data_IF_913212142511
#
_entry.id   IF_913212142511
#
_cell.length_a   1.000
_cell.length_b   1.000
_cell.length_c   1.000
_cell.angle_alpha   90.00
_cell.angle_beta   90.00
_cell.angle_gamma   90.00
#
_symmetry.space_group_name_H-M   'P 1'
#
loop_
_entity.id
_entity.type
_entity.pdbx_description
1 polymer ?
#
# COMPACT_ATOMS: atom_id res chain seq x y z
N UNK A 1 -66.06 22.44 -23.25
CA UNK A 1 -64.53 22.01 -24.16
C UNK A 1 -63.32 23.87 -23.50
N UNK A 2 -62.39 23.11 -22.48
CA UNK A 2 -61.54 23.95 -21.99
C UNK A 2 -60.31 23.06 -21.62
N UNK A 3 -59.47 22.89 -22.49
CA UNK A 3 -58.19 21.80 -22.02
C UNK A 3 -56.96 23.53 -22.52
N UNK A 4 -56.33 23.22 -20.76
CA UNK A 4 -54.99 24.09 -21.03
C UNK A 4 -54.14 23.40 -19.99
N UNK A 5 -52.59 23.39 -20.86
CA UNK A 5 -51.65 22.47 -20.89
C UNK A 5 -50.59 22.21 -19.19
N UNK A 6 -50.40 21.71 -18.38
CA UNK A 6 -49.82 21.32 -17.36
C UNK A 6 -48.49 21.36 -18.02
N UNK A 7 -47.59 22.60 -18.35
CA UNK A 7 -46.12 22.14 -18.74
C UNK A 7 -45.07 21.75 -17.84
N UNK A 8 -44.74 20.38 -17.48
CA UNK A 8 -44.01 19.55 -16.76
C UNK A 8 -42.53 20.31 -16.80
N UNK A 9 -41.97 21.30 -16.07
CA UNK A 9 -40.52 21.55 -16.12
C UNK A 9 -39.60 19.79 -15.70
N UNK A 10 -39.21 19.28 -16.59
CA UNK A 10 -38.33 18.33 -16.33
C UNK A 10 -36.59 19.26 -15.85
N UNK A 11 -36.45 19.02 -14.53
CA UNK A 11 -34.92 19.59 -13.96
C UNK A 11 -34.26 18.49 -14.57
N UNK A 12 -33.68 18.21 -15.70
CA UNK A 12 -32.36 17.14 -15.97
C UNK A 12 -31.51 17.38 -14.71
N UNK A 13 -31.40 17.20 -13.80
CA UNK A 13 -30.00 17.50 -12.63
C UNK A 13 -28.56 16.47 -13.28
N UNK A 14 -28.32 17.34 -14.98
CA UNK A 14 -26.66 16.47 -14.87
C UNK A 14 -26.15 16.65 -14.13
N UNK A 15 -26.06 15.61 -13.11
CA UNK A 15 -24.67 15.06 -12.03
C UNK A 15 -23.75 14.64 -12.99
N UNK A 16 -23.32 15.89 -12.68
CA UNK A 16 -21.53 16.14 -13.29
C UNK A 16 -20.89 14.53 -12.46
N UNK A 17 -20.94 13.49 -13.01
CA UNK A 17 -19.88 12.60 -12.60
C UNK A 17 -18.87 13.10 -12.62
N UNK A 18 -18.08 13.74 -11.46
CA UNK A 18 -16.91 14.36 -11.12
C UNK A 18 -15.81 13.01 -10.91
N UNK A 19 -15.27 12.83 -12.41
CA UNK A 19 -14.24 11.72 -12.52
C UNK A 19 -13.18 11.83 -11.89
N UNK A 20 -13.17 11.48 -10.58
CA UNK A 20 -11.77 11.20 -9.35
C UNK A 20 -10.73 11.03 -10.48
N UNK A 21 -10.19 11.62 -9.92
CA UNK A 21 -8.54 10.98 -10.38
C UNK A 21 -8.17 9.88 -10.00
N UNK A 22 -7.65 8.80 -10.79
CA UNK A 22 -7.10 7.70 -10.82
C UNK A 22 -6.10 7.96 -9.36
N UNK A 23 -5.94 6.98 -8.34
CA UNK A 23 -5.18 6.92 -7.12
C UNK A 23 -4.10 5.78 -7.97
N UNK A 24 -2.77 6.12 -6.92
CA UNK A 24 -2.14 5.36 -7.61
C UNK A 24 -1.88 4.29 -6.85
N UNK A 25 -1.60 2.83 -7.13
CA UNK A 25 -1.51 1.59 -5.97
C UNK A 25 0.00 1.54 -6.13
N UNK A 26 0.76 1.53 -5.16
CA UNK A 26 2.31 0.75 -5.24
C UNK A 26 2.17 -0.60 -4.55
N UNK A 27 2.71 -1.34 -4.85
CA UNK A 27 2.53 -2.71 -4.19
C UNK A 27 3.84 -3.54 -4.12
N UNK A 28 4.13 -3.62 -2.89
CA UNK A 28 5.84 -4.36 -2.68
C UNK A 28 5.28 -6.11 -2.23
N UNK A 29 6.04 -6.66 -2.49
CA UNK A 29 6.13 -8.34 -2.10
C UNK A 29 6.93 -8.72 -1.32
N UNK A 30 6.80 -9.22 -0.44
CA UNK A 30 7.41 -10.39 0.86
C UNK A 30 7.13 -11.49 0.88
N UNK A 31 8.19 -12.54 1.30
CA UNK A 31 8.32 -13.31 1.64
C UNK A 31 8.60 -13.81 3.25
N UNK A 32 8.24 -13.31 4.16
CA UNK A 32 9.21 -13.23 5.50
C UNK A 32 9.74 -11.85 5.15
N UNK A 33 10.71 -11.96 5.22
CA UNK A 33 11.95 -10.11 5.54
C UNK A 33 12.26 -9.98 3.76
N UNK A 34 11.96 -11.55 3.13
CA UNK A 34 12.87 -11.36 1.38
C UNK A 34 11.78 -10.36 0.88
N UNK A 35 12.27 -9.05 0.47
CA UNK A 35 11.39 -8.73 -0.66
C UNK A 35 11.45 -9.35 -1.93
N UNK A 36 10.31 -9.84 -2.57
CA UNK A 36 10.68 -10.85 -3.64
C UNK A 36 9.17 -9.80 -5.01
N UNK A 37 9.40 -9.09 -4.64
CA UNK A 37 8.25 -7.89 -5.66
C UNK A 37 8.50 -8.37 -7.24
N UNK A 38 10.33 -8.53 -7.53
CA UNK A 38 10.38 -8.35 -9.13
C UNK A 38 9.88 -9.83 -9.91
N UNK A 39 9.97 -10.85 -8.51
CA UNK A 39 9.35 -12.27 -8.73
C UNK A 39 8.19 -12.62 -9.35
N UNK A 40 7.33 -11.60 -8.32
CA UNK A 40 6.25 -12.01 -8.10
C UNK A 40 4.77 -11.17 -9.23
N UNK A 41 4.58 -11.81 -9.71
CA UNK A 41 3.22 -11.26 -10.75
C UNK A 41 2.22 -11.09 -9.89
N UNK A 42 1.64 -9.59 -10.02
CA UNK A 42 0.89 -9.46 -9.08
C UNK A 42 -0.34 -8.79 -10.55
N UNK A 43 -1.51 -9.40 -10.26
CA UNK A 43 -2.94 -8.94 -11.01
C UNK A 43 -3.78 -8.95 -9.97
N UNK A 44 -4.61 -7.41 -9.97
CA UNK A 44 -5.70 -6.98 -9.70
C UNK A 44 -7.03 -6.94 -10.10
N UNK A 45 -8.04 -6.97 -9.42
CA UNK A 45 -9.10 -7.58 -9.83
C UNK A 45 -10.69 -6.73 -9.29
N UNK A 46 -11.20 -6.29 -9.67
CA UNK A 46 -12.67 -6.19 -8.81
C UNK A 46 -12.99 -7.03 -7.98
N UNK A 47 -13.15 -6.13 -6.73
CA UNK A 47 -13.54 -6.90 -5.50
C UNK A 47 -15.18 -8.25 -5.91
N UNK A 48 -14.79 -9.35 -5.61
CA UNK A 48 -16.15 -10.58 -6.20
C UNK A 48 -16.22 -10.73 -7.56
N UNK A 49 -14.84 -10.37 -8.38
CA UNK A 49 -15.29 -10.77 -9.93
C UNK A 49 -13.46 -10.84 -10.03
N UNK A 50 -13.14 -12.30 -9.89
CA UNK A 50 -12.02 -12.70 -10.18
C UNK A 50 -11.83 -12.73 -11.76
N UNK A 51 -12.58 -12.37 -12.39
CA UNK A 51 -12.64 -11.68 -13.68
C UNK A 51 -11.50 -10.65 -13.99
N UNK A 52 -11.33 -10.39 -15.41
CA UNK A 52 -11.15 -9.19 -15.80
C UNK A 52 -9.89 -8.29 -15.41
N UNK A 53 -8.78 -9.62 -14.76
CA UNK A 53 -7.36 -8.80 -14.03
C UNK A 53 -6.83 -8.30 -14.53
N UNK A 54 -6.25 -6.84 -13.90
CA UNK A 54 -5.29 -6.20 -14.57
C UNK A 54 -4.30 -6.17 -13.94
N UNK A 55 -3.04 -6.63 -14.71
CA UNK A 55 -1.84 -7.00 -14.06
C UNK A 55 -1.24 -5.31 -13.76
N UNK A 56 -0.65 -5.17 -12.93
CA UNK A 56 0.49 -4.58 -12.15
C UNK A 56 1.64 -4.72 -12.49
N UNK A 57 2.49 -3.38 -13.23
CA UNK A 57 3.90 -3.26 -13.81
C UNK A 57 4.63 -3.08 -12.96
N UNK A 58 5.89 -3.46 -13.40
CA UNK A 58 6.98 -3.07 -12.26
C UNK A 58 7.43 -1.52 -12.79
N UNK A 59 7.22 -0.79 -11.73
CA UNK A 59 7.81 0.37 -11.86
C UNK A 59 9.53 1.00 -11.69
N UNK A 60 10.10 1.99 -12.42
CA UNK A 60 12.17 1.96 -11.74
C UNK A 60 12.01 1.58 -10.75
N UNK A 61 11.58 2.44 -9.16
CA UNK A 61 11.59 1.95 -8.48
C UNK A 61 11.87 0.59 -7.60
N UNK A 62 11.42 -0.15 -8.29
CA UNK A 62 11.20 -2.02 -8.57
C UNK A 62 9.75 -2.56 -7.69
N UNK A 63 9.20 -1.25 -6.99
CA UNK A 63 8.04 -1.80 -6.56
C UNK A 63 6.47 -2.09 -8.31
N UNK A 64 5.69 -2.78 -7.98
CA UNK A 64 4.84 -2.67 -8.87
C UNK A 64 3.61 -1.63 -8.36
N UNK A 65 3.14 -0.60 -9.78
CA UNK A 65 2.51 0.46 -10.48
C UNK A 65 1.00 0.02 -10.51
N UNK A 66 -0.13 0.60 -10.19
CA UNK A 66 -1.12 0.80 -11.24
C UNK A 66 -2.07 2.08 -10.91
N UNK A 67 -2.60 2.68 -11.98
CA UNK A 67 -3.52 3.85 -11.87
C UNK A 67 -4.87 2.95 -11.39
N UNK A 68 -5.54 3.31 -10.49
CA UNK A 68 -7.09 2.61 -10.09
C UNK A 68 -8.18 4.06 -9.42
N UNK A 69 -9.40 3.41 -10.08
CA UNK A 69 -10.63 4.04 -9.14
C UNK A 69 -10.44 3.72 -7.64
N UNK A 70 -10.83 4.71 -6.86
CA UNK A 70 -11.38 4.59 -5.34
C UNK A 70 -12.51 3.67 -5.48
N UNK A 71 -12.46 2.39 -4.43
CA UNK A 71 -12.62 0.86 -4.63
C UNK A 71 -12.33 0.12 -4.14
N UNK A 72 -13.01 -1.61 -3.74
CA UNK A 72 -12.58 -2.08 -3.62
C UNK A 72 -12.25 -3.17 -4.23
N UNK A 73 -11.08 -4.03 -4.28
CA UNK A 73 -10.28 -4.69 -5.44
C UNK A 73 -9.58 -6.12 -4.42
N UNK A 74 -9.47 -7.35 -5.22
CA UNK A 74 -8.46 -8.39 -4.95
C UNK A 74 -7.36 -8.75 -5.66
N UNK A 75 -6.13 -9.01 -4.65
CA UNK A 75 -4.77 -9.49 -5.94
C UNK A 75 -5.10 -10.68 -5.72
N UNK A 76 -4.42 -11.05 -6.68
CA UNK A 76 -3.36 -12.44 -7.05
C UNK A 76 -1.74 -11.89 -7.13
N UNK A 77 -1.62 -12.98 -6.39
CA UNK A 77 -0.01 -12.68 -6.42
C UNK A 77 0.38 -14.35 -6.99
N UNK A 78 1.65 -13.99 -8.20
CA UNK A 78 2.11 -15.29 -8.79
C UNK A 78 3.45 -15.75 -8.49
N UNK A 79 4.01 -16.05 -7.64
CA UNK A 79 5.44 -15.84 -7.63
C UNK A 79 6.45 -16.81 -8.44
N UNK A 80 6.73 -16.69 -9.43
CA UNK A 80 8.33 -17.24 -9.62
C UNK A 80 9.16 -17.42 -9.41
N UNK A 81 9.91 -18.72 -9.00
CA UNK A 81 11.47 -18.57 -8.94
C UNK A 81 12.13 -20.02 -9.53
N UNK A 82 13.41 -19.65 -10.56
CA UNK A 82 13.99 -20.37 -11.47
C UNK A 82 12.72 -21.57 -12.27
N UNK A 83 12.17 -20.10 -13.07
CA UNK A 83 11.23 -20.92 -14.36
C UNK A 83 9.89 -21.49 -13.59
N UNK A 84 9.81 -21.45 -12.53
CA UNK A 84 8.86 -22.47 -12.21
C UNK A 84 7.81 -21.53 -10.94
N UNK A 85 6.55 -21.92 -11.17
CA UNK A 85 5.49 -20.90 -9.68
C UNK A 85 5.79 -21.84 -8.18
N UNK A 86 6.53 -20.87 -7.39
CA UNK A 86 6.83 -21.16 -5.82
C UNK A 86 5.91 -20.86 -4.65
N UNK A 87 5.02 -20.09 -5.26
CA UNK A 87 3.73 -19.41 -4.42
C UNK A 87 2.49 -18.53 -5.21
N UNK A 88 1.16 -18.74 -4.82
CA UNK A 88 -0.21 -18.39 -4.82
C UNK A 88 -0.79 -18.07 -4.00
N UNK A 89 -0.85 -16.20 -3.48
CA UNK A 89 -1.90 -16.05 -2.97
C UNK A 89 -2.69 -15.33 -3.87
N UNK A 90 -3.70 -15.64 -2.73
CA UNK A 90 -5.26 -14.35 -3.16
C UNK A 90 -5.10 -13.66 -1.73
N UNK A 91 -5.06 -12.18 -2.19
CA UNK A 91 -5.96 -11.31 -0.91
C UNK A 91 -6.85 -10.74 -1.26
N UNK A 92 -7.62 -9.75 -0.24
CA UNK A 92 -8.83 -8.99 -0.42
C UNK A 92 -7.78 -7.77 -0.15
N UNK A 93 -7.64 -6.93 -1.27
CA UNK A 93 -7.58 -5.29 -0.46
C UNK A 93 -8.57 -4.55 0.38
N UNK A 94 -8.54 -4.01 1.33
CA UNK A 94 -9.42 -3.37 1.82
C UNK A 94 -9.43 -1.95 0.76
N UNK A 95 -10.74 -1.52 0.85
CA UNK A 95 -10.96 -0.04 0.25
C UNK A 95 -9.52 0.69 0.00
N UNK A 96 -9.78 1.26 -1.15
CA UNK A 96 -8.65 2.10 -1.94
C UNK A 96 -8.98 3.63 -2.36
N UNK A 97 -8.90 4.22 -1.65
CA UNK A 97 -9.50 5.69 -0.74
C UNK A 97 -8.71 6.55 -1.09
N UNK A 98 -8.44 8.12 -1.41
CA UNK A 98 -8.08 9.03 -1.46
C UNK A 98 -7.67 9.55 -0.38
N UNK A 99 -6.67 9.29 0.89
CA UNK A 99 -6.33 9.41 1.92
C UNK A 99 -5.94 10.86 1.92
N UNK A 100 -5.89 11.30 3.37
CA UNK A 100 -5.27 13.07 2.94
C UNK A 100 -4.05 12.47 3.81
N UNK A 101 -2.98 13.07 3.26
CA UNK A 101 -1.37 13.00 3.28
C UNK A 101 -1.20 12.35 2.33
N UNK A 102 -1.33 11.72 1.91
CA UNK A 102 -0.78 10.48 1.11
C UNK A 102 -0.57 10.89 -0.46
N UNK A 103 -1.47 12.00 -1.00
CA UNK A 103 -1.15 12.35 -1.94
C UNK A 103 -2.07 11.93 -3.57
N UNK A 104 -2.75 10.90 -3.45
CA UNK A 104 -3.35 10.12 -4.43
C UNK A 104 -2.24 8.59 -4.38
N UNK A 105 -1.30 8.27 -3.37
CA UNK A 105 -0.49 7.02 -3.62
C UNK A 105 -0.80 6.03 -1.89
N UNK A 106 -1.28 5.06 -2.41
CA UNK A 106 -1.19 3.66 -1.37
C UNK A 106 -0.29 3.05 -1.75
N UNK A 107 0.44 2.84 -0.64
CA UNK A 107 1.43 1.77 -0.20
C UNK A 107 0.47 0.55 0.10
N UNK A 108 0.22 -0.66 -0.25
CA UNK A 108 0.41 -1.92 0.02
C UNK A 108 1.28 -2.75 0.28
N UNK A 109 1.83 -3.55 0.84
CA UNK A 109 2.93 -4.33 1.37
C UNK A 109 2.16 -5.53 1.63
N UNK A 110 2.27 -6.85 0.57
CA UNK A 110 2.15 -7.84 0.81
C UNK A 110 3.24 -8.95 1.08
N UNK A 111 2.83 -9.98 2.17
CA UNK A 111 3.80 -11.16 2.61
C UNK A 111 2.84 -12.53 2.13
N UNK A 112 3.66 -13.74 1.58
CA UNK A 112 3.49 -14.86 1.79
C UNK A 112 2.96 -15.18 3.15
N UNK A 113 3.33 -14.61 4.34
CA UNK A 113 3.34 -15.34 5.20
C UNK A 113 2.24 -13.90 5.95
N UNK A 114 1.03 -14.72 6.60
CA UNK A 114 0.29 -14.35 6.94
C UNK A 114 0.57 -13.34 8.24
N UNK A 115 1.11 -13.91 8.96
CA UNK A 115 1.53 -13.32 10.13
C UNK A 115 2.52 -12.07 10.31
N UNK A 116 2.45 -11.91 9.16
CA UNK A 116 3.57 -10.35 8.71
C UNK A 116 2.29 -8.93 8.72
N UNK A 117 3.20 -7.86 9.10
CA UNK A 117 2.62 -6.65 8.72
C UNK A 117 4.19 -5.78 8.10
N UNK A 118 3.70 -4.55 7.96
CA UNK A 118 4.69 -3.50 7.39
C UNK A 118 4.14 -2.37 7.87
N UNK A 119 5.33 -1.41 8.42
CA UNK A 119 5.29 0.28 8.57
C UNK A 119 6.11 0.88 7.69
N UNK A 120 4.99 1.58 6.75
CA UNK A 120 5.82 2.89 5.93
C UNK A 120 5.73 4.11 7.13
N UNK A 121 7.21 3.82 7.30
CA UNK A 121 8.13 4.94 8.20
C UNK A 121 8.25 6.16 7.22
N UNK A 122 7.62 7.42 7.68
CA UNK A 122 8.03 8.47 7.15
C UNK A 122 8.25 9.44 8.13
N UNK A 123 8.69 11.02 7.12
CA UNK A 123 8.98 12.28 8.62
C UNK A 123 7.67 12.92 8.64
N UNK A 124 7.60 13.84 9.43
CA UNK A 124 6.00 14.38 9.93
C UNK A 124 6.46 15.51 8.29
N UNK A 125 5.11 15.61 7.84
CA UNK A 125 5.18 16.78 7.09
C UNK A 125 4.70 16.17 5.70
N UNK A 126 4.17 16.96 4.79
CA UNK A 126 4.18 16.79 3.38
C UNK A 126 4.67 15.34 2.60
N UNK A 127 4.19 14.39 2.14
CA UNK A 127 4.97 13.86 1.35
C UNK A 127 6.41 13.83 0.41
N UNK A 128 7.20 13.80 0.46
CA UNK A 128 8.85 13.70 -0.18
C UNK A 128 8.79 12.51 -1.29
N UNK A 129 9.37 13.34 -2.64
CA UNK A 129 9.76 11.93 -3.15
C UNK A 129 11.19 11.90 -2.90
N UNK A 130 11.60 10.50 -3.73
CA UNK A 130 13.51 10.19 -3.72
C UNK A 130 13.84 9.71 -2.28
N UNK A 131 15.20 9.72 -2.63
CA UNK A 131 16.08 8.83 -1.42
C UNK A 131 15.96 9.88 0.18
N UNK A 132 15.60 9.15 1.21
CA UNK A 132 15.70 9.09 2.34
C UNK A 132 16.77 9.60 3.03
N UNK A 133 17.45 10.24 3.69
CA UNK A 133 18.59 10.30 4.31
C UNK A 133 19.04 10.04 5.81
N UNK A 134 17.67 9.08 6.18
CA UNK A 134 17.86 7.99 7.56
C UNK A 134 17.40 6.67 7.47
N UNK A 135 17.43 5.45 8.46
CA UNK A 135 17.26 4.50 8.09
C UNK A 135 16.52 4.08 9.49
N UNK A 136 15.81 2.87 9.06
CA UNK A 136 15.19 2.53 10.35
C UNK A 136 15.18 1.19 10.83
N UNK A 137 15.21 0.61 11.92
CA UNK A 137 15.30 -0.70 12.63
C UNK A 137 13.81 -0.76 13.78
N UNK A 138 13.58 -2.07 13.60
CA UNK A 138 12.62 -2.19 14.27
C UNK A 138 13.09 -3.28 15.35
N UNK A 139 13.28 -3.02 16.85
CA UNK A 139 13.95 -3.51 17.61
C UNK A 139 13.04 -4.46 18.92
N UNK A 140 13.03 -5.57 19.46
CA UNK A 140 12.66 -6.10 20.34
C UNK A 140 12.53 -5.31 22.10
N UNK A 141 11.98 -5.55 23.17
CA UNK A 141 12.54 -4.94 24.36
C UNK A 141 13.50 -5.59 24.99
N UNK A 142 14.17 -6.18 24.61
CA UNK A 142 15.80 -6.73 25.02
C UNK A 142 16.66 -6.12 23.89
N UNK A 143 16.09 -5.50 22.80
CA UNK A 143 17.39 -4.87 22.18
C UNK A 143 17.39 -5.88 20.32
N UNK A 144 17.00 -6.43 20.96
CA UNK A 144 17.66 -7.59 19.73
C UNK A 144 16.71 -6.55 17.92
N UNK A 145 17.24 -6.56 17.29
CA UNK A 145 16.92 -6.44 15.91
C UNK A 145 16.18 -7.23 15.33
N UNK A 146 14.74 -6.93 14.46
CA UNK A 146 14.15 -7.90 14.18
C UNK A 146 13.70 -7.30 12.77
N UNK A 147 13.70 -6.39 12.16
CA UNK A 147 13.87 -5.54 10.60
C UNK A 147 14.72 -4.81 10.78
N UNK A 148 15.22 -4.25 9.62
CA UNK A 148 15.75 -3.11 8.98
C UNK A 148 15.12 -2.72 7.62
N UNK A 149 14.63 -1.28 7.81
CA UNK A 149 14.22 0.07 6.96
C UNK A 149 14.70 -0.86 5.37
N UNK A 150 13.94 -0.81 4.19
CA UNK A 150 13.88 -0.99 2.63
C UNK A 150 14.06 0.16 2.41
N UNK A 151 14.29 0.90 1.83
CA UNK A 151 14.08 2.06 0.54
C UNK A 151 13.00 1.87 -0.15
N UNK A 152 12.61 3.48 -0.22
CA UNK A 152 11.28 3.77 -0.63
C UNK A 152 11.28 4.96 -1.36
N UNK A 153 10.75 5.57 -2.01
CA UNK A 153 10.22 6.99 -2.59
C UNK A 153 9.74 7.89 -1.38
N UNK A 154 10.64 8.41 -0.23
CA UNK A 154 10.13 9.62 0.53
C UNK A 154 10.31 8.75 1.75
N UNK A 155 10.36 7.33 1.87
CA UNK A 155 9.91 6.16 3.57
C UNK A 155 11.14 5.62 3.50
N UNK A 156 10.97 4.63 4.57
CA UNK A 156 11.52 3.38 4.89
C UNK A 156 10.28 2.54 5.25
N UNK A 157 10.59 0.98 4.46
CA UNK A 157 9.50 0.59 4.56
C UNK A 157 10.43 -0.89 5.90
N UNK A 158 9.34 -1.01 6.72
CA UNK A 158 9.92 -2.18 7.92
C UNK A 158 8.82 -3.08 7.85
N UNK A 159 9.46 -4.31 7.70
CA UNK A 159 8.53 -5.63 7.27
C UNK A 159 9.04 -6.89 8.43
N UNK A 160 7.95 -6.97 9.06
CA UNK A 160 8.39 -7.71 10.74
C UNK A 160 6.82 -8.78 10.55
N UNK A 161 7.41 -10.22 11.22
CA UNK A 161 6.20 -10.28 12.15
C UNK A 161 5.19 -9.77 13.12
N UNK A 162 3.92 -9.62 13.23
CA UNK A 162 3.18 -9.26 13.91
C UNK A 162 3.57 -8.94 15.50
N UNK A 163 3.64 -7.79 16.44
CA UNK A 163 3.90 -7.78 17.27
C UNK A 163 4.15 -6.91 17.97
N UNK A 164 4.82 -6.27 19.07
CA UNK A 164 5.01 -5.18 19.51
C UNK A 164 6.57 -4.47 19.72
N UNK A 165 6.97 -3.66 18.80
CA UNK A 165 8.66 -3.37 18.61
C UNK A 165 8.75 -1.88 19.48
N UNK A 166 9.90 -1.39 19.24
CA UNK A 166 10.61 -0.30 19.33
C UNK A 166 11.51 0.13 17.77
N UNK A 167 10.50 1.60 17.35
CA UNK A 167 11.19 2.08 16.10
C UNK A 167 12.45 2.61 16.61
N UNK A 168 13.40 2.40 15.74
CA UNK A 168 14.44 3.46 16.10
C UNK A 168 14.64 4.45 14.36
N UNK A 169 15.07 5.22 14.09
CA UNK A 169 14.95 6.07 13.31
C UNK A 169 16.56 6.47 13.09
N UNK A 170 17.51 6.90 12.38
CA UNK A 170 18.96 6.83 12.36
C UNK A 170 19.28 8.22 11.32
N UNK A 171 19.52 9.17 11.51
CA UNK A 171 19.99 10.13 10.32
C UNK A 171 20.47 11.50 10.87
N UNK A 172 19.46 12.01 12.24
CA UNK A 172 20.02 13.18 12.24
C UNK A 172 21.13 13.38 13.11
N UNK A 173 21.01 14.49 14.20
CA UNK A 173 21.87 15.11 15.46
C UNK A 173 21.90 13.75 16.41
N UNK A 174 20.58 13.31 16.62
CA UNK A 174 20.51 11.82 17.64
C UNK A 174 19.51 10.76 17.12
N UNK A 175 19.27 9.55 17.29
CA UNK A 175 17.91 8.80 17.13
C UNK A 175 17.51 8.87 17.48
N UNK A 176 15.96 9.18 16.39
CA UNK A 176 14.47 8.97 17.43
C UNK A 176 14.04 7.18 17.87
N UNK A 177 13.45 7.30 18.99
CA UNK A 177 12.87 6.11 19.37
C UNK A 177 11.71 5.96 19.99
N UNK A 178 10.97 5.55 19.13
CA UNK A 178 9.81 5.22 19.27
C UNK A 178 9.13 3.96 19.76
N UNK A 179 8.47 4.13 21.14
CA UNK A 179 8.29 2.76 21.98
C UNK A 179 6.82 2.63 21.67
N UNK A 180 7.14 1.17 21.26
CA UNK A 180 5.58 0.19 21.61
C UNK A 180 4.90 0.06 20.28
N UNK A 181 5.88 0.27 19.47
CA UNK A 181 5.07 0.34 17.69
C UNK A 181 4.73 -1.31 17.66
N UNK A 182 3.15 -1.28 17.46
CA UNK A 182 2.35 -2.72 16.78
C UNK A 182 2.43 -2.89 15.28
N UNK A 183 3.62 -3.77 15.07
CA UNK A 183 3.22 -4.41 13.70
C UNK A 183 1.98 -5.26 13.25
N UNK A 184 1.01 -4.84 12.56
CA UNK A 184 -0.29 -5.76 12.91
C UNK A 184 0.07 -6.38 11.87
N UNK A 185 -1.02 -7.58 11.87
CA UNK A 185 -0.49 -8.62 10.74
C UNK A 185 -1.96 -8.42 9.65
N UNK A 186 -1.28 -8.71 8.58
CA UNK A 186 -2.08 -8.37 7.05
C UNK A 186 -2.18 -6.94 7.09
N UNK A 187 -1.48 -5.88 7.49
CA UNK A 187 -1.91 -5.06 7.45
C UNK A 187 -0.58 -3.98 7.26
N UNK A 188 -0.44 -2.71 6.21
CA UNK A 188 0.21 -1.90 5.62
C UNK A 188 -0.36 -0.19 6.43
N UNK A 189 0.42 0.42 7.06
CA UNK A 189 0.08 1.60 7.92
C UNK A 189 1.10 2.67 7.61
N UNK A 190 0.97 3.57 7.55
CA UNK A 190 2.08 4.77 8.03
C UNK A 190 2.29 5.57 9.42
N UNK A 191 3.89 5.23 9.92
CA UNK A 191 4.11 6.27 10.97
C UNK A 191 5.09 6.94 10.55
N UNK A 192 4.54 8.25 11.21
CA UNK A 192 5.09 9.38 11.24
C UNK A 192 6.27 9.69 12.55
N UNK A 193 7.70 10.02 12.16
CA UNK A 193 8.62 10.86 13.55
C UNK A 193 8.88 11.94 13.32
#
# INVERSE_FOLDING_TARGET
>A
MTATFLLWLAMVTSGVVQTALPLSLHIRVFRGQAEVTRETTVTVYPAGARTNGQPAPVADGGERRLPLAAGQYDLQLVQQQDGKVSGIVWTTLRLLVDYPGEGGHHLEVLNFEKEWGALEVRAQGPHQSGQVGWRTRLLRKDGTEVARGVDGEGYQLVVAPAGTYDLVVEGGAAPVRIADVDVKANLTYVRTF
#
